data_IF_855113319897
#
_entry.id   IF_855113319897
#
_cell.length_a   1.000
_cell.length_b   1.000
_cell.length_c   1.000
_cell.angle_alpha   90.00
_cell.angle_beta   90.00
_cell.angle_gamma   90.00
#
_symmetry.space_group_name_H-M   'P 1'
#
loop_
_entity.id
_entity.type
_entity.pdbx_description
1 polymer ?
#
# COMPACT_ATOMS: atom_id res chain seq x y z
N UNK A 1 14.58 8.65 -3.95
CA UNK A 1 15.36 8.28 -2.91
C UNK A 1 14.55 7.42 -2.19
N UNK A 2 15.29 6.27 -1.63
CA UNK A 2 14.59 5.54 -0.89
C UNK A 2 14.43 6.09 0.74
N UNK A 3 12.60 5.69 0.98
CA UNK A 3 12.38 6.15 2.44
C UNK A 3 13.25 5.88 3.35
N UNK A 4 14.01 4.82 3.76
CA UNK A 4 14.97 4.80 4.52
C UNK A 4 16.36 5.75 3.99
N UNK A 5 16.33 6.66 3.20
CA UNK A 5 17.79 6.95 2.86
C UNK A 5 18.89 6.25 2.50
N UNK A 6 18.63 5.20 2.13
CA UNK A 6 19.82 4.41 1.57
C UNK A 6 19.93 4.53 0.06
N UNK A 7 20.81 5.47 -0.13
CA UNK A 7 21.17 5.50 -2.18
C UNK A 7 21.40 4.01 -2.62
N UNK A 8 21.42 3.75 -3.73
CA UNK A 8 21.93 2.61 -4.17
C UNK A 8 23.17 2.79 -4.33
N UNK A 9 24.00 1.74 -4.30
CA UNK A 9 25.96 1.39 -3.92
C UNK A 9 26.47 1.77 -5.60
N UNK A 10 25.99 2.57 -5.89
CA UNK A 10 26.69 2.59 -7.38
C UNK A 10 28.09 2.12 -8.03
N UNK A 11 28.86 3.01 -6.82
CA UNK A 11 30.44 1.99 -6.71
C UNK A 11 30.95 0.83 -6.58
N UNK A 12 30.07 0.01 -5.86
CA UNK A 12 29.76 -1.29 -6.26
C UNK A 12 29.55 -1.93 -7.27
N UNK A 13 28.56 -1.15 -7.88
CA UNK A 13 28.11 -1.66 -9.36
C UNK A 13 29.05 -1.49 -10.42
N UNK A 14 29.80 -0.14 -10.35
CA UNK A 14 30.39 0.07 -11.27
C UNK A 14 31.83 -0.86 -11.21
N UNK A 15 32.16 -1.13 -9.80
CA UNK A 15 33.55 -1.70 -9.77
C UNK A 15 33.47 -2.96 -10.06
N UNK A 16 32.34 -3.81 -9.51
CA UNK A 16 31.74 -4.92 -10.34
C UNK A 16 31.59 -5.26 -11.92
N UNK A 17 31.20 -4.17 -12.46
CA UNK A 17 30.98 -3.80 -13.80
C UNK A 17 32.27 -3.89 -14.65
N UNK A 18 33.43 -3.51 -13.91
CA UNK A 18 34.90 -2.80 -14.73
C UNK A 18 35.62 -4.60 -14.31
N UNK A 19 35.11 -5.24 -13.10
CA UNK A 19 36.21 -6.05 -13.01
C UNK A 19 35.36 -7.36 -13.84
N UNK A 20 34.26 -7.63 -14.41
CA UNK A 20 33.47 -8.23 -15.14
C UNK A 20 32.19 -8.88 -14.16
N UNK A 21 31.63 -9.66 -14.52
CA UNK A 21 30.53 -10.51 -14.32
C UNK A 21 29.98 -11.36 -14.84
N UNK A 22 30.04 -12.36 -14.88
CA UNK A 22 29.69 -13.87 -15.50
C UNK A 22 27.91 -13.79 -15.53
N UNK A 23 27.49 -13.52 -14.54
CA UNK A 23 25.80 -14.12 -14.78
C UNK A 23 25.47 -12.58 -13.69
N UNK A 24 24.38 -11.95 -14.43
CA UNK A 24 23.94 -10.97 -13.66
C UNK A 24 22.23 -11.36 -13.51
N UNK A 25 21.53 -11.57 -12.59
CA UNK A 25 20.15 -11.91 -11.62
C UNK A 25 19.75 -10.25 -11.94
N UNK A 26 19.03 -9.73 -12.30
CA UNK A 26 18.28 -8.54 -12.32
C UNK A 26 16.86 -8.60 -12.27
N UNK A 27 15.61 -7.49 -11.46
CA UNK A 27 14.39 -7.73 -11.65
C UNK A 27 14.64 -6.26 -13.34
N UNK A 28 13.68 -7.13 -14.09
CA UNK A 28 13.89 -6.10 -15.75
C UNK A 28 12.11 -5.92 -15.74
N UNK A 29 11.32 -6.06 -14.92
CA UNK A 29 9.99 -5.90 -15.22
C UNK A 29 9.29 -5.17 -16.19
N UNK A 30 9.74 -3.82 -15.78
CA UNK A 30 9.91 -2.11 -16.85
C UNK A 30 10.89 -2.10 -17.50
N UNK A 31 11.93 -2.86 -18.01
CA UNK A 31 13.38 -2.51 -18.65
C UNK A 31 12.74 -1.71 -19.68
N UNK A 32 11.34 -2.27 -20.10
CA UNK A 32 11.39 -2.06 -21.73
C UNK A 32 10.47 -0.75 -21.76
N UNK A 33 10.53 0.21 -20.98
CA UNK A 33 8.88 0.91 -20.82
C UNK A 33 9.97 2.18 -20.92
N UNK A 34 9.45 3.51 -21.55
CA UNK A 34 10.58 4.68 -21.57
C UNK A 34 9.75 5.68 -20.00
N UNK A 35 11.22 6.24 -19.34
CA UNK A 35 10.51 7.11 -18.22
C UNK A 35 11.01 6.60 -17.20
N UNK A 36 10.91 7.37 -15.84
CA UNK A 36 11.34 6.84 -14.58
C UNK A 36 10.33 6.37 -13.50
N UNK A 37 10.45 5.83 -12.36
CA UNK A 37 9.10 5.42 -11.61
C UNK A 37 9.68 6.49 -10.57
N UNK A 38 8.58 6.86 -9.96
CA UNK A 38 8.08 8.25 -8.77
C UNK A 38 9.33 8.04 -7.47
N UNK A 39 9.61 8.81 -6.73
CA UNK A 39 9.89 8.17 -5.77
C UNK A 39 9.80 7.70 -4.78
N UNK A 40 10.30 6.64 -3.71
CA UNK A 40 9.22 6.43 -2.52
C UNK A 40 9.09 7.42 -1.91
N UNK A 41 9.81 8.88 -1.46
CA UNK A 41 9.44 9.85 -1.14
C UNK A 41 8.66 10.48 -1.61
N UNK A 42 8.46 10.45 -2.45
CA UNK A 42 7.30 11.53 -3.64
C UNK A 42 5.80 10.90 -3.28
N UNK A 43 6.47 9.34 -3.19
CA UNK A 43 4.77 8.44 -3.00
C UNK A 43 4.36 8.93 -1.34
N UNK A 44 4.88 9.00 -0.63
CA UNK A 44 4.80 8.84 0.84
C UNK A 44 3.88 10.12 0.85
N UNK A 45 4.81 11.49 0.16
CA UNK A 45 3.79 13.08 0.19
C UNK A 45 2.06 12.33 -0.15
N UNK A 46 2.42 11.47 -1.44
CA UNK A 46 0.94 11.31 -2.25
C UNK A 46 -0.30 10.85 -1.32
N UNK A 47 0.62 9.58 -0.40
CA UNK A 47 -0.06 9.07 0.71
C UNK A 47 -1.00 10.41 1.61
N UNK A 48 0.22 10.98 2.09
CA UNK A 48 0.08 11.61 3.55
C UNK A 48 -1.69 12.74 2.98
N UNK A 49 -1.50 12.82 1.95
CA UNK A 49 -2.47 14.05 0.72
C UNK A 49 -3.69 13.26 0.67
N UNK A 50 -3.64 12.09 0.66
CA UNK A 50 -4.94 10.91 0.07
C UNK A 50 -5.20 10.73 1.87
N UNK A 51 -4.62 10.71 2.74
CA UNK A 51 -5.31 11.03 4.07
C UNK A 51 -5.37 11.63 4.71
N UNK A 52 -5.09 13.37 4.25
CA UNK A 52 -5.64 14.30 4.77
C UNK A 52 -7.14 14.90 4.15
N UNK A 53 -7.13 14.48 2.58
CA UNK A 53 -8.49 15.17 1.79
C UNK A 53 -9.80 13.84 1.96
N UNK A 54 -9.19 12.85 2.69
CA UNK A 54 -10.34 11.74 2.94
C UNK A 54 -11.32 11.61 3.88
N UNK A 55 -12.47 11.98 3.62
CA UNK A 55 -13.51 12.42 4.42
C UNK A 55 -14.32 11.17 5.12
N UNK A 56 -14.17 10.15 4.61
CA UNK A 56 -14.43 8.57 5.33
C UNK A 56 -13.15 7.65 4.99
N UNK A 57 -13.84 5.88 5.72
CA UNK A 57 -12.76 5.62 5.78
C UNK A 57 -11.91 5.25 4.33
N UNK A 58 -10.53 4.74 4.64
CA UNK A 58 -9.64 4.95 3.43
C UNK A 58 -9.78 3.00 3.59
N UNK A 59 -9.52 2.81 2.56
CA UNK A 59 -8.90 1.14 2.01
C UNK A 59 -7.82 1.84 1.03
N UNK A 60 -6.26 0.58 1.90
CA UNK A 60 -5.46 1.11 0.89
C UNK A 60 -4.80 -0.48 0.66
N UNK A 61 -4.79 -0.47 -0.56
CA UNK A 61 -3.96 -2.22 -1.34
C UNK A 61 -2.73 -2.05 -1.46
N UNK A 62 -1.49 -2.37 -1.33
CA UNK A 62 -0.57 -2.49 -1.66
C UNK A 62 0.11 -4.08 -1.24
N UNK A 63 1.60 -4.24 -1.82
CA UNK A 63 2.25 -5.51 -2.11
C UNK A 63 2.56 -5.66 -0.52
N UNK A 64 2.38 -7.15 -0.38
CA UNK A 64 2.90 -6.87 1.72
C UNK A 64 4.23 -6.94 1.81
N UNK A 65 4.91 -7.54 0.52
CA UNK A 65 6.35 -7.52 0.95
C UNK A 65 6.86 -6.01 0.82
N UNK A 66 6.33 -4.58 0.59
CA UNK A 66 6.85 -3.55 0.57
C UNK A 66 6.79 -2.95 2.01
N UNK A 67 7.54 -2.97 2.85
CA UNK A 67 7.35 -2.75 4.14
C UNK A 67 7.30 -1.58 4.07
N UNK A 68 8.43 -0.24 2.94
CA UNK A 68 8.61 0.75 3.11
C UNK A 68 7.34 1.68 2.51
N UNK A 69 6.28 1.02 2.18
CA UNK A 69 5.24 1.56 1.40
C UNK A 69 3.85 1.30 2.86
N UNK A 70 4.30 -0.05 3.71
CA UNK A 70 3.18 -0.35 4.60
C UNK A 70 3.63 1.06 5.63
N UNK A 71 5.08 1.40 6.22
CA UNK A 71 5.50 2.48 7.16
C UNK A 71 4.54 3.49 6.77
N UNK A 72 4.83 4.66 5.16
CA UNK A 72 4.49 5.57 5.01
C UNK A 72 2.99 5.59 4.98
N UNK A 73 1.89 4.43 4.91
CA UNK A 73 0.77 4.11 5.53
C UNK A 73 0.45 4.54 7.19
N UNK A 74 1.55 3.89 7.69
CA UNK A 74 1.47 3.87 9.05
C UNK A 74 1.19 5.16 9.77
N UNK A 75 2.61 6.02 9.28
CA UNK A 75 2.74 7.78 9.69
C UNK A 75 1.65 8.27 9.26
N UNK A 76 1.32 8.08 8.43
CA UNK A 76 -0.03 8.66 7.57
C UNK A 76 -1.02 7.98 8.69
N UNK A 77 -1.61 7.94 8.89
CA UNK A 77 -2.38 7.26 9.90
C UNK A 77 -2.28 8.11 10.90
N UNK A 78 -1.02 7.47 11.84
CA UNK A 78 -0.42 8.12 12.91
C UNK A 78 -0.98 9.70 12.47
N UNK A 79 -0.15 10.50 12.03
CA UNK A 79 -0.23 11.77 11.31
C UNK A 79 -1.84 12.13 11.61
N UNK A 80 -2.90 11.84 11.38
CA UNK A 80 -3.83 11.61 11.05
C UNK A 80 -5.11 11.16 11.99
N UNK A 81 -4.54 10.92 12.63
CA UNK A 81 -5.58 10.38 14.03
C UNK A 81 -5.89 9.15 13.73
N UNK A 82 -5.92 8.52 12.64
CA UNK A 82 -6.80 7.11 12.05
C UNK A 82 -6.01 5.76 12.56
N UNK A 83 -6.90 4.53 12.63
CA UNK A 83 -6.74 3.17 13.01
C UNK A 83 -6.57 2.48 11.37
N UNK A 84 -5.70 1.49 11.83
CA UNK A 84 -5.26 0.76 10.66
C UNK A 84 -5.88 -1.12 11.20
N UNK A 85 -6.98 -1.88 10.38
CA UNK A 85 -7.29 -2.99 10.33
C UNK A 85 -6.21 -3.34 8.97
N UNK A 86 -5.63 -4.72 9.48
CA UNK A 86 -4.65 -5.11 8.53
C UNK A 86 -5.53 -6.52 7.87
N UNK A 87 -5.46 -6.71 6.91
CA UNK A 87 -6.29 -7.61 6.08
C UNK A 87 -5.78 -8.34 4.73
N UNK A 88 -5.91 -9.91 4.93
CA UNK A 88 -5.85 -10.55 4.15
C UNK A 88 -4.22 -11.36 5.06
N UNK A 89 -4.34 -12.47 4.44
CA UNK A 89 -3.41 -13.24 5.18
C UNK A 89 -1.67 -13.10 5.10
N UNK A 90 -1.37 -12.63 3.69
CA UNK A 90 0.09 -12.08 3.81
C UNK A 90 0.52 -10.76 4.24
N UNK A 91 -0.96 -10.12 4.07
CA UNK A 91 -0.69 -8.87 4.69
C UNK A 91 -0.49 -8.57 6.51
N UNK A 92 -0.79 -9.93 7.32
CA UNK A 92 -0.94 -9.85 8.24
C UNK A 92 -0.12 -10.14 8.98
N UNK A 93 0.78 -11.27 8.14
CA UNK A 93 1.96 -12.13 8.39
C UNK A 93 3.17 -11.09 8.51
N UNK A 94 3.26 -10.27 6.90
CA UNK A 94 3.79 -9.91 6.70
C UNK A 94 4.27 -8.23 7.41
N UNK A 95 2.99 -7.83 8.06
CA UNK A 95 3.19 -6.62 9.17
C UNK A 95 3.72 -6.97 10.40
N UNK A 96 3.08 -8.60 11.13
CA UNK A 96 3.77 -8.95 12.30
C UNK A 96 4.91 -9.27 12.51
N UNK A 97 5.75 -10.02 11.09
CA UNK A 97 6.90 -9.89 10.84
C UNK A 97 7.90 -8.58 11.41
N UNK A 98 6.90 -7.40 10.15
CA UNK A 98 7.70 -6.26 9.73
C UNK A 98 7.97 -5.80 11.46
N UNK A 99 6.81 -5.90 12.26
CA UNK A 99 7.23 -5.02 13.97
C UNK A 99 7.79 -5.89 14.89
N UNK A 100 7.87 -7.37 14.94
CA UNK A 100 8.75 -8.03 15.67
C UNK A 100 10.20 -7.70 15.14
N UNK A 101 10.54 -7.42 13.76
CA UNK A 101 12.00 -7.34 13.53
C UNK A 101 12.09 -5.61 13.68
N UNK A 102 11.22 -5.14 14.11
CA UNK A 102 11.56 -3.54 14.01
C UNK A 102 11.47 -2.67 12.79
N UNK A 103 10.87 -3.30 11.67
CA UNK A 103 11.15 -2.81 10.55
C UNK A 103 9.97 -1.70 10.08
N UNK A 104 8.55 -2.29 10.81
CA UNK A 104 7.85 -1.07 11.32
C UNK A 104 8.21 -0.82 12.56
N UNK A 105 8.39 1.04 12.08
CA UNK A 105 8.87 1.77 13.34
C UNK A 105 7.18 2.50 13.61
N UNK A 106 6.23 2.17 14.46
CA UNK A 106 4.66 2.06 14.89
C UNK A 106 4.25 2.24 16.22
N UNK A 107 3.59 2.88 16.59
CA UNK A 107 3.09 2.41 18.18
C UNK A 107 2.20 1.14 17.66
N UNK A 108 2.47 0.33 18.20
CA UNK A 108 1.31 -1.05 17.95
C UNK A 108 -0.65 -0.33 18.45
N UNK A 109 -0.34 0.18 18.93
CA UNK A 109 -1.71 0.84 19.23
C UNK A 109 -2.52 1.52 18.29
N UNK A 110 -1.88 1.53 17.12
CA UNK A 110 -2.78 2.23 15.67
C UNK A 110 -3.35 1.19 15.03
N UNK A 111 -2.71 -0.28 15.14
CA UNK A 111 -3.43 -1.30 14.73
C UNK A 111 -4.54 -2.33 15.49
N UNK A 112 -5.66 -1.99 15.31
CA UNK A 112 -7.05 -2.63 15.84
C UNK A 112 -7.60 -3.97 14.76
N UNK A 113 -8.28 -4.52 15.86
CA UNK A 113 -8.78 -5.64 15.38
C UNK A 113 -10.11 -4.98 14.57
N UNK A 114 -10.87 -6.17 13.76
CA UNK A 114 -12.30 -5.52 12.85
C UNK A 114 -12.96 -5.01 13.91
N UNK A 115 -13.35 -6.08 15.13
CA UNK A 115 -14.29 -5.56 16.02
C UNK A 115 -14.14 -4.62 16.24
N UNK A 116 -13.59 -4.47 16.72
CA UNK A 116 -13.06 -2.81 17.25
C UNK A 116 -13.28 -1.59 16.53
N UNK A 117 -13.09 -1.63 15.57
CA UNK A 117 -13.56 -0.36 14.24
C UNK A 117 -14.79 -0.09 14.37
N UNK A 118 -16.37 -0.37 14.80
CA UNK A 118 -17.15 0.23 15.49
C UNK A 118 -16.65 1.06 16.21
N UNK A 119 -15.84 1.39 17.16
CA UNK A 119 -15.45 1.88 18.10
C UNK A 119 -15.26 3.75 17.91
N UNK A 120 -15.02 3.17 16.11
CA UNK A 120 -14.29 4.77 15.65
C UNK A 120 -15.01 5.01 14.93
N UNK A 121 -15.66 6.46 14.23
CA UNK A 121 -15.94 6.75 13.26
C UNK A 121 -15.32 6.65 11.91
N UNK A 122 -16.18 6.42 10.87
CA UNK A 122 -15.24 5.83 9.60
C UNK A 122 -14.10 6.89 9.21
N UNK A 123 -14.04 8.35 9.17
CA UNK A 123 -13.03 9.08 8.86
C UNK A 123 -11.74 8.84 9.43
N UNK A 124 -12.05 7.89 10.58
CA UNK A 124 -10.49 7.82 11.53
C UNK A 124 -9.85 6.32 11.39
N UNK A 125 -10.97 5.31 10.43
CA UNK A 125 -10.34 4.60 10.23
C UNK A 125 -9.68 3.74 8.41
N UNK A 126 -8.53 3.60 8.65
CA UNK A 126 -8.09 2.81 7.28
C UNK A 126 -7.91 0.78 7.17
N UNK A 127 -7.84 0.31 6.33
CA UNK A 127 -8.32 -0.47 6.07
C UNK A 127 -7.29 -1.33 4.72
N UNK A 128 -5.72 -1.88 5.60
CA UNK A 128 -4.89 -1.66 4.84
C UNK A 128 -5.06 -3.45 4.46
N UNK A 129 -4.29 -3.45 2.81
CA UNK A 129 -4.69 -4.35 2.33
C UNK A 129 -3.83 -5.46 1.13
N UNK A 130 -4.01 -5.95 0.20
CA UNK A 130 -3.94 -6.70 -0.63
C UNK A 130 -4.96 -6.51 -1.64
N UNK A 131 -4.09 -6.51 -3.07
CA UNK A 131 -4.80 -6.56 -4.36
C UNK A 131 -4.54 -5.02 -4.95
N UNK A 132 -3.54 -4.78 -5.09
CA UNK A 132 -2.47 -3.92 -5.39
C UNK A 132 -2.51 -3.91 -7.44
N UNK A 133 -3.00 -5.00 -7.89
CA UNK A 133 -2.54 -5.24 -8.99
C UNK A 133 -4.12 -5.91 -9.70
N UNK A 134 -4.90 -5.28 -8.87
CA UNK A 134 -6.87 -6.40 -8.86
C UNK A 134 -6.63 -7.78 -9.30
N UNK A 135 -5.58 -8.25 -8.44
CA UNK A 135 -5.70 -9.98 -8.55
C UNK A 135 -7.45 -10.63 -8.20
N UNK A 136 -7.81 -11.24 -8.63
CA UNK A 136 -9.33 -11.54 -8.31
C UNK A 136 -8.98 -12.47 -6.79
N UNK A 137 -8.42 -13.03 -6.56
CA UNK A 137 -8.61 -13.62 -5.30
C UNK A 137 -7.98 -12.56 -4.08
N UNK A 138 -7.71 -11.40 -4.42
CA UNK A 138 -6.92 -10.79 -3.29
C UNK A 138 -8.51 -9.77 -2.10
N UNK A 139 -7.76 -10.02 -1.35
CA UNK A 139 -8.88 -9.57 -0.41
C UNK A 139 -9.44 -8.06 -0.59
N UNK A 140 -8.93 -7.04 -1.15
CA UNK A 140 -9.78 -5.58 -1.93
C UNK A 140 -10.93 -5.98 -3.37
N UNK A 141 -10.13 -7.18 -3.93
CA UNK A 141 -11.19 -8.04 -5.08
C UNK A 141 -12.68 -8.37 -3.98
N UNK A 142 -12.52 -9.03 -3.23
CA UNK A 142 -13.25 -9.89 -2.53
C UNK A 142 -14.47 -8.41 -1.41
N UNK A 143 -13.72 -7.29 -1.11
CA UNK A 143 -13.98 -6.51 -1.13
C UNK A 143 -15.48 -5.68 -1.82
N UNK A 144 -14.56 -5.72 -2.84
CA UNK A 144 -15.32 -5.14 -3.97
C UNK A 144 -16.28 -6.03 -4.32
N UNK A 145 -17.07 -7.60 -4.34
CA UNK A 145 -17.89 -7.83 -4.42
C UNK A 145 -18.65 -8.37 -2.86
N UNK A 146 -18.49 -7.36 -2.19
CA UNK A 146 -18.87 -7.71 -0.78
C UNK A 146 -18.79 -9.30 -0.12
N UNK A 147 -17.74 -9.98 -0.76
CA UNK A 147 -17.45 -11.56 0.19
C UNK A 147 -16.80 -11.55 1.21
N UNK A 148 -15.93 -10.62 1.16
CA UNK A 148 -15.01 -9.99 2.12
C UNK A 148 -15.81 -10.11 3.70
N UNK A 149 -15.03 -10.79 5.07
CA UNK A 149 -15.85 -11.04 6.05
C UNK A 149 -15.70 -9.87 7.26
N UNK A 150 -14.64 -9.42 6.45
CA UNK A 150 -14.28 -8.12 7.53
C UNK A 150 -14.62 -6.62 7.21
N UNK A 151 -14.48 -6.26 5.55
CA UNK A 151 -14.41 -4.95 5.53
C UNK A 151 -15.43 -5.38 4.40
N UNK A 152 -16.24 -4.53 4.02
CA UNK A 152 -17.10 -4.40 2.82
C UNK A 152 -16.82 -2.61 2.03
N UNK A 153 -16.63 -2.69 0.85
CA UNK A 153 -16.94 -0.90 0.58
C UNK A 153 -17.91 -0.46 0.23
N UNK A 154 -18.37 0.79 1.03
CA UNK A 154 -19.37 1.29 0.73
C UNK A 154 -19.15 2.73 0.24
N UNK A 155 -20.33 3.55 0.29
CA UNK A 155 -20.22 4.63 -0.33
C UNK A 155 -19.61 5.54 0.37
N UNK A 156 -18.68 6.81 0.06
CA UNK A 156 -17.94 7.46 1.25
C UNK A 156 -16.62 7.40 1.45
N UNK A 157 -16.30 5.75 1.14
CA UNK A 157 -14.70 4.99 1.57
C UNK A 157 -13.48 5.51 0.28
N UNK A 158 -12.11 5.96 0.73
CA UNK A 158 -11.33 6.06 -0.60
C UNK A 158 -11.12 4.98 -0.56
N UNK A 159 -11.04 4.05 -1.79
CA UNK A 159 -9.77 3.26 -2.53
C UNK A 159 -8.54 4.18 -3.01
N UNK A 160 -7.32 3.01 -2.64
CA UNK A 160 -6.01 3.53 -3.34
C UNK A 160 -5.80 1.80 -3.51
N UNK A 161 -5.39 2.12 -4.65
CA UNK A 161 -4.62 0.87 -5.75
C UNK A 161 -3.20 1.19 -5.53
N UNK A 162 -2.31 1.19 -5.16
CA UNK A 162 -0.83 1.07 -5.06
C UNK A 162 0.13 0.75 -6.98
N UNK A 163 -0.31 0.21 -7.65
CA UNK A 163 -0.05 -0.38 -8.49
C UNK A 163 -0.75 0.48 -9.26
N UNK A 164 -1.60 0.86 -9.57
CA UNK A 164 -2.50 1.65 -10.80
C UNK A 164 -1.33 3.34 -10.78
N UNK A 165 -0.49 3.74 -9.64
CA UNK A 165 -0.11 4.99 -10.11
C UNK A 165 0.74 4.99 -10.46
N UNK A 166 2.01 3.39 -10.56
CA UNK A 166 3.22 3.93 -11.12
C UNK A 166 3.35 3.09 -12.77
N UNK A 167 2.30 3.23 -13.16
CA UNK A 167 1.88 2.67 -14.65
C UNK A 167 1.23 3.62 -15.50
N UNK A 168 0.23 4.67 -14.98
CA UNK A 168 -0.02 5.39 -15.61
C UNK A 168 -0.20 6.91 -15.00
N UNK A 169 0.31 7.51 -14.21
CA UNK A 169 0.56 8.52 -13.64
C UNK A 169 -0.73 9.25 -13.61
N UNK A 170 -2.23 8.53 -13.46
CA UNK A 170 -3.58 9.24 -13.41
C UNK A 170 -4.18 8.30 -12.08
N UNK A 171 -4.31 9.56 -11.15
CA UNK A 171 -5.12 9.17 -9.79
C UNK A 171 -6.50 8.72 -9.92
N UNK A 172 -6.53 7.34 -10.10
CA UNK A 172 -7.79 6.46 -9.54
C UNK A 172 -8.44 6.78 -8.56
N UNK A 173 -8.22 7.90 -7.58
CA UNK A 173 -8.75 8.50 -6.21
C UNK A 173 -10.18 8.97 -6.58
N UNK A 174 -11.47 8.37 -6.56
CA UNK A 174 -13.04 8.85 -6.72
C UNK A 174 -13.43 8.06 -8.51
N UNK A 175 -13.47 6.60 -8.28
CA UNK A 175 -14.78 6.42 -8.88
C UNK A 175 -15.39 5.18 -8.79
N UNK A 176 -16.53 4.99 -7.43
CA UNK A 176 -17.30 3.71 -6.90
C UNK A 176 -18.16 4.02 -7.98
N UNK A 177 -18.00 4.43 -8.94
CA UNK A 177 -19.08 4.66 -9.86
C UNK A 177 -18.93 3.30 -11.28
N UNK A 178 -17.43 2.82 -11.21
CA UNK A 178 -17.08 2.15 -12.57
C UNK A 178 -17.07 0.85 -11.84
N UNK A 179 -17.37 -0.02 -10.48
CA UNK A 179 -17.52 -1.21 -10.34
C UNK A 179 -18.51 -1.76 -10.86
N UNK A 180 -18.36 -2.87 -11.93
CA UNK A 180 -20.01 -3.30 -12.09
C UNK A 180 -20.88 -3.83 -10.92
N UNK A 181 -22.12 -3.21 -10.88
CA UNK A 181 -22.77 -3.76 -9.57
C UNK A 181 -22.97 -5.62 -10.15
N UNK A 182 -22.80 -6.31 -9.17
CA UNK A 182 -22.89 -7.35 -9.09
C UNK A 182 -24.40 -7.90 -9.56
N UNK A 183 -25.17 -8.43 -10.22
CA UNK A 183 -26.66 -8.24 -10.73
C UNK A 183 -27.46 -8.65 -9.66
N UNK A 184 -28.23 -8.27 -9.34
CA UNK A 184 -29.52 -8.54 -8.11
C UNK A 184 -30.04 -10.27 -9.30
#
# INVERSE_FOLDING_TARGET
TPTDQRPTEFEKIARFGGEGVLLLLSDSTNAAKPGYCVSETELAKNIDRIFADSKGRIIFATFSQLISRIQSVCDSAQKHKRKIIVTGRSMVNASEIALSMVYLRIEPKIFIKSEQARKFPDNQIVGLTTGAQGEEASALARMARGEHKIIRVKPGDTVNQDAVRSVTGKNLSNRLGEFPRANQ
#
